data_IF_047936682572
#
_entry.id   IF_047936682572
#
_cell.length_a   1.000
_cell.length_b   1.000
_cell.length_c   1.000
_cell.angle_alpha   90.00
_cell.angle_beta   90.00
_cell.angle_gamma   90.00
#
_symmetry.space_group_name_H-M   'P 1'
#
loop_
_entity.id
_entity.type
_entity.pdbx_description
1 polymer ?
#
# COMPACT_ATOMS: atom_id res chain seq x y z
N UNK A 1 -9.79 -4.50 18.45
CA UNK A 1 -8.61 -4.09 19.23
C UNK A 1 -7.42 -4.24 18.20
N UNK A 2 -6.95 -2.86 17.94
CA UNK A 2 -5.80 -3.14 17.33
C UNK A 2 -4.26 -3.44 17.19
N UNK A 3 -3.86 -4.25 16.40
CA UNK A 3 -2.70 -4.61 16.32
C UNK A 3 -1.87 -3.78 15.87
N UNK A 4 -0.44 -3.89 16.56
CA UNK A 4 0.64 -3.21 15.97
C UNK A 4 1.79 -4.21 15.77
N UNK A 5 2.28 -4.35 14.05
CA UNK A 5 3.68 -4.98 14.16
C UNK A 5 4.83 -4.45 13.58
N UNK A 6 5.76 -4.37 14.11
CA UNK A 6 7.25 -3.84 13.63
C UNK A 6 7.30 -4.57 13.09
N UNK A 7 8.25 -4.63 12.29
CA UNK A 7 9.06 -5.64 11.20
C UNK A 7 10.47 -5.02 10.82
N UNK A 8 11.61 -5.18 11.41
CA UNK A 8 12.47 -4.70 11.03
C UNK A 8 14.06 -5.62 10.71
N UNK A 9 14.56 -4.81 9.50
CA UNK A 9 15.59 -5.43 9.48
C UNK A 9 16.23 -4.68 8.27
N UNK A 10 17.78 -4.87 7.92
CA UNK A 10 18.11 -4.33 6.52
C UNK A 10 17.49 -3.64 5.55
N UNK A 11 17.87 -2.80 4.82
CA UNK A 11 17.16 -2.86 3.41
C UNK A 11 17.68 -3.85 2.41
N UNK A 12 16.50 -3.93 1.46
CA UNK A 12 16.93 -5.42 0.83
C UNK A 12 16.61 -7.49 1.39
N UNK A 13 15.88 -7.35 2.63
CA UNK A 13 15.52 -8.25 3.21
C UNK A 13 14.05 -8.47 2.87
N UNK A 14 13.42 -8.45 1.96
CA UNK A 14 12.15 -8.39 1.61
C UNK A 14 10.49 -8.00 2.70
N UNK A 15 11.38 -7.16 3.31
CA UNK A 15 10.06 -6.81 4.88
C UNK A 15 9.05 -5.86 3.82
N UNK A 16 9.18 -5.56 2.79
CA UNK A 16 7.77 -4.38 1.76
C UNK A 16 7.37 -5.73 1.07
N UNK A 17 7.61 -6.43 1.04
CA UNK A 17 7.54 -7.94 0.21
C UNK A 17 6.68 -8.64 1.08
N UNK A 18 7.01 -8.86 2.42
CA UNK A 18 6.23 -9.67 3.54
C UNK A 18 4.67 -8.94 3.68
N UNK A 19 5.03 -7.54 4.05
CA UNK A 19 3.90 -6.64 4.07
C UNK A 19 3.17 -6.59 3.27
N UNK A 20 3.54 -6.24 1.42
CA UNK A 20 2.46 -6.20 0.49
C UNK A 20 1.37 -7.85 0.43
N UNK A 21 2.14 -8.84 0.61
CA UNK A 21 1.55 -10.10 0.40
C UNK A 21 0.47 -10.06 1.64
N UNK A 22 0.37 -9.82 3.33
CA UNK A 22 0.11 -9.66 4.44
C UNK A 22 -1.08 -8.75 3.83
N UNK A 23 -1.34 -7.50 3.08
CA UNK A 23 -2.20 -6.90 2.91
C UNK A 23 -3.28 -7.28 2.12
N UNK A 24 -3.35 -8.40 1.14
CA UNK A 24 -4.03 -8.76 0.70
C UNK A 24 -4.69 -10.11 1.23
N UNK A 25 -4.34 -10.17 2.09
CA UNK A 25 -5.23 -11.34 3.12
C UNK A 25 -6.28 -10.33 3.54
N UNK A 26 -6.81 -9.31 3.80
CA UNK A 26 -7.63 -8.58 4.42
C UNK A 26 -8.27 -8.32 3.42
N UNK A 27 -9.13 -7.61 3.66
CA UNK A 27 -11.17 -6.39 2.74
C UNK A 27 -10.16 -5.57 1.68
N UNK A 28 -9.83 -4.88 2.49
CA UNK A 28 -9.13 -3.42 2.42
C UNK A 28 -7.50 -3.13 3.19
N UNK A 29 -7.12 -2.01 2.32
CA UNK A 29 -5.64 -1.97 2.91
C UNK A 29 -5.20 -0.83 2.07
N UNK A 30 -4.53 0.19 2.93
CA UNK A 30 -3.41 1.22 2.42
C UNK A 30 -1.60 0.86 2.99
N UNK A 31 -1.37 1.36 2.03
CA UNK A 31 0.16 1.25 2.01
C UNK A 31 1.05 2.25 1.70
N UNK A 32 1.56 2.97 2.60
CA UNK A 32 1.82 4.27 2.91
C UNK A 32 3.63 4.35 2.33
N UNK A 33 4.57 5.22 1.28
CA UNK A 33 5.74 4.76 0.86
C UNK A 33 6.14 6.28 1.08
N UNK A 34 7.51 6.18 1.19
CA UNK A 34 8.36 7.61 1.55
C UNK A 34 8.65 8.16 0.39
N UNK A 35 8.41 7.36 -1.18
CA UNK A 35 8.81 8.09 -2.23
C UNK A 35 7.82 7.84 -2.85
N UNK A 36 7.17 8.54 -4.00
CA UNK A 36 6.53 8.57 -5.54
C UNK A 36 6.92 6.90 -6.13
N UNK A 37 8.07 6.98 -6.36
CA UNK A 37 8.70 5.71 -7.19
C UNK A 37 8.30 4.20 -6.79
N UNK A 38 8.28 4.46 -5.41
CA UNK A 38 8.06 2.58 -4.70
C UNK A 38 6.71 2.72 -4.61
N UNK A 39 5.97 4.18 -4.01
CA UNK A 39 3.72 3.61 -4.27
C UNK A 39 3.45 3.13 -6.11
N UNK A 40 4.40 4.20 -6.79
CA UNK A 40 4.14 3.28 -8.24
C UNK A 40 4.73 1.83 -8.67
N UNK A 41 5.86 1.80 -8.30
CA UNK A 41 6.31 0.29 -8.47
C UNK A 41 5.19 -0.63 -8.04
N UNK A 42 4.88 -0.46 -6.59
CA UNK A 42 3.88 -1.32 -6.00
C UNK A 42 2.85 -1.82 -6.64
N UNK A 43 2.00 -0.08 -7.24
CA UNK A 43 0.72 -0.32 -7.79
C UNK A 43 0.80 -0.87 -8.99
N UNK A 44 2.02 -0.91 -10.10
CA UNK A 44 2.38 -1.48 -11.03
C UNK A 44 2.32 -2.48 -10.78
N UNK A 45 2.76 -3.40 -9.52
CA UNK A 45 2.95 -4.82 -9.63
C UNK A 45 1.74 -5.15 -8.85
N UNK A 46 0.78 -4.73 -7.89
CA UNK A 46 -0.38 -5.00 -7.83
C UNK A 46 -1.44 -5.17 -9.23
N UNK A 47 -1.42 -4.20 -9.73
CA UNK A 47 -2.45 -4.61 -11.16
C UNK A 47 -2.18 -5.46 -11.61
N UNK A 48 -0.93 -6.41 -12.19
CA UNK A 48 -0.40 -7.25 -12.55
C UNK A 48 -0.69 -8.63 -11.73
N UNK A 49 -1.17 -8.49 -10.79
CA UNK A 49 -1.49 -9.99 -9.78
C UNK A 49 -3.03 -9.58 -8.99
N UNK A 50 -3.42 -8.57 -9.25
CA UNK A 50 -4.88 -8.08 -9.11
C UNK A 50 -5.92 -7.30 -9.77
N UNK A 51 -6.96 -7.53 -9.44
CA UNK A 51 -8.02 -7.00 -9.91
C UNK A 51 -7.86 -5.37 -10.14
N UNK A 52 -7.42 -4.79 -11.60
CA UNK A 52 -7.12 -3.27 -11.30
C UNK A 52 -8.17 -2.49 -11.24
N UNK A 53 -9.56 -2.66 -10.96
CA UNK A 53 -10.48 -2.28 -10.72
C UNK A 53 -10.85 -1.82 -8.89
N UNK A 54 -9.83 -2.63 -8.11
CA UNK A 54 -9.65 -2.83 -6.92
C UNK A 54 -8.56 -1.37 -6.44
N UNK A 55 -7.54 -1.32 -7.44
CA UNK A 55 -6.56 -1.02 -6.95
C UNK A 55 -5.65 0.56 -7.23
N UNK A 56 -5.71 1.18 -6.41
CA UNK A 56 -5.43 2.89 -6.50
C UNK A 56 -4.14 3.30 -5.91
N UNK A 57 -3.38 4.47 -6.93
CA UNK A 57 -2.00 4.83 -6.33
C UNK A 57 -2.80 6.40 -6.24
N UNK A 58 -2.68 6.94 -5.17
CA UNK A 58 -2.25 8.23 -4.86
C UNK A 58 -1.08 9.02 -4.60
N UNK A 59 -0.56 9.79 -5.29
CA UNK A 59 0.88 10.78 -5.00
C UNK A 59 0.21 12.08 -5.06
N UNK A 60 1.06 13.27 -4.73
CA UNK A 60 0.43 14.44 -4.88
C UNK A 60 0.85 14.80 -6.30
N UNK A 61 1.46 14.28 -7.58
CA UNK A 61 1.57 14.11 -8.52
C UNK A 61 0.42 13.54 -9.53
N UNK A 62 0.07 12.68 -9.23
CA UNK A 62 -0.76 11.41 -9.97
C UNK A 62 -1.70 10.64 -9.01
N UNK A 63 -3.10 10.57 -9.51
CA UNK A 63 -4.15 10.19 -8.70
C UNK A 63 -4.75 8.96 -9.24
N UNK A 64 -4.98 8.09 -9.00
CA UNK A 64 -5.63 6.69 -10.30
C UNK A 64 -6.44 6.22 -9.21
N UNK A 65 -7.83 6.28 -9.07
CA UNK A 65 -8.83 5.57 -7.87
C UNK A 65 -10.00 5.44 -8.63
N UNK A 66 -10.09 3.89 -9.30
CA UNK A 66 -11.44 3.17 -9.66
C UNK A 66 -12.43 3.24 -8.57
N UNK A 67 -13.31 3.06 -8.96
CA UNK A 67 -15.06 2.78 -8.11
C UNK A 67 -14.78 2.56 -7.07
N UNK A 68 -14.59 0.91 -7.34
CA UNK A 68 -14.32 -0.08 -6.65
C UNK A 68 -12.90 -0.48 -5.54
N UNK A 69 -12.14 0.70 -5.78
CA UNK A 69 -10.90 0.84 -5.04
C UNK A 69 -11.17 -0.05 -3.70
N UNK A 70 -10.10 -0.77 -3.06
CA UNK A 70 -9.67 -1.61 -1.75
C UNK A 70 -8.23 -1.28 -1.41
N UNK A 71 -7.76 -1.43 -2.18
CA UNK A 71 -6.29 -1.65 -1.97
C UNK A 71 -5.67 -0.43 -2.45
N UNK A 72 -4.71 0.18 -1.84
CA UNK A 72 -4.00 2.13 -1.69
C UNK A 72 -2.99 2.03 -1.70
N UNK A 73 -2.16 2.14 -2.83
CA UNK A 73 -0.82 2.73 -2.83
C UNK A 73 -0.43 4.15 -3.05
N UNK A 74 0.08 4.85 -1.88
CA UNK A 74 0.35 6.01 -1.58
C UNK A 74 1.89 6.32 -1.45
N UNK A 75 1.85 7.74 -1.61
CA UNK A 75 3.09 8.33 -0.77
C UNK A 75 2.33 8.43 0.90
N UNK A 76 3.21 8.68 1.44
CA UNK A 76 2.70 8.62 3.60
C UNK A 76 1.92 10.16 3.40
N UNK A 77 2.25 11.07 2.84
CA UNK A 77 1.67 12.25 2.98
C UNK A 77 0.11 12.31 2.25
N UNK A 78 -0.26 11.53 1.54
CA UNK A 78 -1.16 11.17 0.44
C UNK A 78 -2.16 10.04 0.96
N UNK A 79 -2.05 9.50 1.83
CA UNK A 79 -3.02 8.47 2.52
C UNK A 79 -4.29 8.88 2.49
N UNK A 80 -5.26 8.10 2.04
CA UNK A 80 -6.58 8.72 2.76
C UNK A 80 -7.30 8.64 3.82
N UNK A 81 -7.77 9.36 4.52
CA UNK A 81 -8.40 9.64 5.88
C UNK A 81 -9.78 8.43 5.78
N UNK A 82 -9.47 7.47 5.79
CA UNK A 82 -10.59 6.22 5.62
C UNK A 82 -10.34 5.05 6.47
N UNK A 83 -10.89 4.02 6.91
CA UNK A 83 -11.04 3.13 7.44
C UNK A 83 -10.97 1.94 6.52
N UNK A 84 -9.63 1.23 6.71
CA UNK A 84 -8.69 0.26 6.94
C UNK A 84 -8.64 -1.33 7.63
N UNK A 85 -8.81 -2.62 6.84
CA UNK A 85 -8.64 -3.36 7.89
C UNK A 85 -7.00 -3.81 7.55
N UNK A 86 -6.19 -2.96 6.65
CA UNK A 86 -4.70 -3.55 6.91
C UNK A 86 -4.22 -1.36 6.76
N UNK A 87 -3.19 -1.47 7.37
CA UNK A 87 -2.26 -0.19 7.25
C UNK A 87 -0.77 -0.44 7.69
N UNK A 88 -0.16 0.19 6.71
CA UNK A 88 1.06 -0.32 6.33
C UNK A 88 1.65 1.29 5.93
N UNK A 89 3.58 1.34 6.85
CA UNK A 89 3.74 2.44 6.07
C UNK A 89 5.34 2.01 5.92
N UNK A 90 5.91 2.61 4.92
CA UNK A 90 6.91 1.46 4.66
C UNK A 90 8.32 2.71 5.29
N UNK A 91 9.82 2.03 5.65
CA UNK A 91 10.56 2.67 5.61
C UNK A 91 10.67 4.10 6.89
N UNK A 92 10.49 3.16 8.09
CA UNK A 92 9.88 4.24 9.08
C UNK A 92 11.27 4.91 10.17
#
# INVERSE_FOLDING_TARGET
>A
MSQIEIILGPTNTGKTFYAFEQMFTYKSGVFGFPLRLLARENFDKACKLYPINQIALITGEEKIIPKDAKYFFCTVESMPEDFFEFVCVDEI
#
